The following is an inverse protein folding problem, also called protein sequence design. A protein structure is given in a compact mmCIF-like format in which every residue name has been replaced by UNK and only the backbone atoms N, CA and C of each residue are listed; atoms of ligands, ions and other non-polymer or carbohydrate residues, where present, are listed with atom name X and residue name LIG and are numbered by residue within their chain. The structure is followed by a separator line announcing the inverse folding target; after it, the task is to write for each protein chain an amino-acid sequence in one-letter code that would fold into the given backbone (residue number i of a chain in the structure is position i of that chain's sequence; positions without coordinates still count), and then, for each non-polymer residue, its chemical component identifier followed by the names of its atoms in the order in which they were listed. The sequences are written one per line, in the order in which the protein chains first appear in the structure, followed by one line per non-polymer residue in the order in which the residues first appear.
data_IF_745123230421
#
_entry.id   IF_745123230421
#
_cell.length_a   1.000
_cell.length_b   1.000
_cell.length_c   1.000
_cell.angle_alpha   90.00
_cell.angle_beta   90.00
_cell.angle_gamma   90.00
#
_symmetry.space_group_name_H-M   'P 1'
#
loop_
_entity.id
_entity.type
_entity.pdbx_description
1 polymer ?
#
# COMPACT_ATOMS: atom_id res chain seq x y z
N UNK A 1 -2.96 9.63 8.35
CA UNK A 1 -3.84 8.96 7.71
C UNK A 1 -4.00 8.89 6.09
N UNK A 2 -4.42 9.86 5.50
CA UNK A 2 -4.36 10.44 4.23
C UNK A 2 -2.87 9.90 3.56
N UNK A 3 -1.89 10.47 3.98
CA UNK A 3 -0.45 9.92 3.59
C UNK A 3 -0.45 8.51 3.52
N UNK A 4 -1.00 7.57 4.17
CA UNK A 4 -1.12 5.76 3.69
C UNK A 4 -2.12 5.05 2.67
N UNK A 5 -3.67 5.97 2.78
CA UNK A 5 -4.05 5.95 1.23
C UNK A 5 -3.86 6.50 0.02
N UNK A 6 -2.86 7.87 0.24
CA UNK A 6 -2.28 8.34 -1.01
C UNK A 6 -1.00 7.63 -1.09
N UNK A 7 -0.59 6.71 -0.95
CA UNK A 7 0.86 6.02 -0.96
C UNK A 7 0.58 4.58 -1.75
N UNK A 8 -0.83 4.46 -1.71
CA UNK A 8 -1.28 3.36 -2.32
C UNK A 8 -2.37 3.84 -3.44
N UNK A 9 -2.21 4.86 -3.85
CA UNK A 9 -3.19 5.53 -4.76
C UNK A 9 -4.54 6.15 -4.44
N UNK A 10 -5.01 5.60 -3.11
CA UNK A 10 -6.33 5.10 -2.95
C UNK A 10 -7.26 6.69 -2.25
N UNK A 11 -8.63 6.99 -2.30
CA UNK A 11 -9.29 7.93 -1.33
C UNK A 11 -9.04 7.25 -0.06
N UNK A 12 -8.93 8.54 0.82
CA UNK A 12 -8.79 8.05 2.78
C UNK A 12 -10.19 7.04 3.08
N UNK A 13 -11.52 7.47 1.94
CA UNK A 13 -12.51 6.42 2.16
C UNK A 13 -13.14 5.43 1.42
N UNK A 14 -11.60 4.51 1.22
CA UNK A 14 -11.71 3.46 0.65
C UNK A 14 -11.85 2.12 1.27
N UNK A 15 -12.42 1.23 0.39
CA UNK A 15 -12.63 0.10 1.15
C UNK A 15 -11.62 -0.50 1.88
N UNK A 16 -11.76 -1.77 2.57
CA UNK A 16 -10.67 -2.52 2.74
C UNK A 16 -10.25 -3.19 1.46
N UNK A 17 -11.26 -3.73 1.06
CA UNK A 17 -10.92 -4.75 -0.39
C UNK A 17 -9.85 -3.87 -0.97
N UNK A 18 -10.26 -2.59 -1.95
CA UNK A 18 -9.41 -1.96 -2.62
C UNK A 18 -8.63 -1.87 -1.87
N UNK A 19 -8.05 -1.39 -0.48
CA UNK A 19 -7.14 -1.20 -0.07
C UNK A 19 -6.02 -2.77 -0.73
N UNK A 20 -6.56 -3.70 -0.35
CA UNK A 20 -6.06 -5.23 -0.50
C UNK A 20 -5.40 -5.14 -2.21
N UNK A 21 -6.68 -4.71 -3.05
CA UNK A 21 -6.35 -4.93 -4.17
C UNK A 21 -5.42 -3.71 -4.80
N UNK A 22 -5.03 -2.66 -4.39
CA UNK A 22 -4.03 -1.57 -4.51
C UNK A 22 -2.79 -2.34 -4.47
N UNK A 23 -2.45 -2.62 -3.37
CA UNK A 23 -1.59 -3.25 -2.66
C UNK A 23 -0.85 -4.57 -3.73
N UNK A 24 -1.71 -5.79 -3.65
CA UNK A 24 -1.67 -6.42 -4.84
C UNK A 24 -0.48 -5.93 -6.24
N UNK A 25 -1.43 -4.82 -6.69
CA UNK A 25 -1.41 -4.60 -7.65
C UNK A 25 0.37 -3.54 -7.65
N UNK A 26 0.33 -2.77 -6.86
CA UNK A 26 1.59 -2.04 -6.46
C UNK A 26 2.62 -2.98 -6.32
N UNK A 27 2.56 -3.79 -5.57
CA UNK A 27 3.48 -4.96 -4.84
C UNK A 27 4.33 -6.07 -6.38
N UNK A 28 3.03 -6.40 -7.01
CA UNK A 28 3.52 -6.46 -8.23
C UNK A 28 4.33 -5.85 -9.40
N UNK A 29 4.02 -4.75 -9.15
CA UNK A 29 4.57 -3.48 -10.22
C UNK A 29 6.45 -2.91 -9.48
N UNK A 30 6.02 -3.55 -8.52
CA UNK A 30 7.36 -2.43 -7.62
C UNK A 30 8.39 -3.71 -7.28
N UNK A 31 8.31 -5.37 -7.40
CA UNK A 31 8.77 -6.58 -7.35
C UNK A 31 9.87 -6.78 -7.66
N UNK A 32 10.93 -6.80 -6.56
CA UNK A 32 12.11 -6.56 -6.50
C UNK A 32 12.44 -7.56 -8.20
N UNK A 33 12.26 -8.47 -8.59
CA UNK A 33 12.19 -9.49 -9.64
C UNK A 33 12.25 -9.24 -10.95
N UNK A 34 10.92 -8.07 -10.72
CA UNK A 34 10.84 -7.26 -12.22
C UNK A 34 10.84 -6.20 -12.30
N UNK A 35 11.79 -5.58 -11.21
CA UNK A 35 12.26 -3.87 -11.19
C UNK A 35 13.16 -3.49 -9.86
N UNK A 36 14.62 -3.92 -10.16
CA UNK A 36 15.62 -3.64 -9.77
C UNK A 36 16.09 -2.46 -9.21
N UNK A 37 15.07 -1.12 -9.48
CA UNK A 37 15.55 -0.01 -9.31
C UNK A 37 15.26 0.70 -7.77
N UNK A 38 16.21 1.25 -7.53
CA UNK A 38 16.35 1.67 -5.90
C UNK A 38 14.93 2.39 -5.45
N UNK A 39 14.70 2.90 -6.64
CA UNK A 39 13.22 3.74 -6.19
C UNK A 39 11.90 2.97 -6.14
N UNK A 40 12.35 1.80 -7.19
CA UNK A 40 11.30 0.51 -7.05
C UNK A 40 11.13 -0.20 -5.16
N UNK A 41 12.09 -0.23 -4.93
CA UNK A 41 12.68 -0.96 -3.74
C UNK A 41 11.96 0.23 -2.34
N UNK A 42 12.46 1.19 -2.58
CA UNK A 42 11.45 2.71 -1.66
C UNK A 42 10.27 2.74 -1.91
N UNK A 43 9.73 2.32 -2.83
CA UNK A 43 7.95 2.59 -2.97
C UNK A 43 7.38 1.17 -2.45
N UNK A 44 8.31 0.06 -3.11
CA UNK A 44 7.45 -0.70 -2.53
C UNK A 44 7.59 -1.20 -0.84
N UNK A 45 8.76 -0.20 -0.29
CA UNK A 45 8.82 -0.29 1.20
C UNK A 45 7.78 0.69 2.03
N UNK A 46 7.49 1.92 1.31
CA UNK A 46 6.10 2.83 1.47
C UNK A 46 5.09 1.89 1.78
N UNK A 47 4.45 1.06 0.37
CA UNK A 47 3.16 0.34 0.04
C UNK A 47 2.91 -0.32 1.42
N UNK A 48 3.94 -1.70 1.74
CA UNK A 48 3.78 -2.06 2.41
C UNK A 48 3.68 -1.23 4.16
N UNK A 49 4.33 -0.73 4.12
CA UNK A 49 4.01 0.42 5.57
C UNK A 49 2.49 0.71 5.41
N UNK A 50 2.04 1.70 4.43
CA UNK A 50 1.00 2.35 4.23
C UNK A 50 0.02 1.13 4.66
N UNK A 51 -0.10 0.06 3.73
CA UNK A 51 -0.90 -1.03 3.92
C UNK A 51 -1.45 -1.78 5.22
N UNK A 52 -0.16 -2.10 5.97
CA UNK A 52 -0.16 -2.09 7.44
C UNK A 52 -0.74 -1.34 8.58
N UNK A 53 -0.27 -0.14 8.54
CA UNK A 53 -1.14 1.34 8.77
C UNK A 53 -2.72 1.26 8.71
N UNK A 54 -3.36 1.16 7.61
CA UNK A 54 -4.65 0.88 7.19
C UNK A 54 -5.33 -0.82 7.89
N UNK A 55 -4.41 -1.88 7.87
CA UNK A 55 -4.84 -2.62 8.57
C UNK A 55 -4.98 -2.21 9.94
N UNK A 56 -4.28 -1.99 10.73
CA UNK A 56 -4.09 -1.52 12.47
C UNK A 56 -5.44 -0.95 12.50
N UNK A 57 -5.60 0.07 11.79
CA UNK A 57 -6.39 0.79 11.56
C UNK A 57 -8.27 0.54 11.53
N UNK A 58 -8.10 -0.75 10.66
CA UNK A 58 -9.28 -1.27 10.72
C UNK A 58 -9.42 -2.55 11.97
N UNK A 59 -8.52 -2.56 12.45
CA UNK A 59 -8.06 -3.80 13.69
C UNK A 59 -8.63 -3.27 14.89
N UNK A 60 -8.22 -1.76 14.64
CA UNK A 60 -8.20 -0.76 16.23
C UNK A 60 -9.52 -0.01 16.15
N UNK A 61 -10.35 -0.07 15.22
CA UNK A 61 -11.62 0.10 14.67
C UNK A 61 -12.91 -0.87 14.31
N UNK A 62 -13.07 -1.75 15.07
CA UNK A 62 -14.18 -2.79 14.47
C UNK A 62 -15.18 -2.34 13.99
#
# INVERSE_FOLDING_TARGET
MASAYDALGLNPNASLDAVKHAYRHLARRFHPDLNNADEAHRRMTQVNHAYQQILRYWEENP
#
